data_IF_318181955565
#
_entry.id   IF_318181955565
#
_cell.length_a   1.000
_cell.length_b   1.000
_cell.length_c   1.000
_cell.angle_alpha   90.00
_cell.angle_beta   90.00
_cell.angle_gamma   90.00
#
_symmetry.space_group_name_H-M   'P 1'
#
loop_
_entity.id
_entity.type
_entity.pdbx_description
1 polymer ?
#
# COMPACT_ATOMS: atom_id res chain seq x y z
N UNK A 1 -5.28 -52.02 7.57
CA UNK A 1 -4.97 -50.99 6.66
C UNK A 1 -4.63 -49.74 7.29
N UNK A 2 -3.54 -48.89 6.61
CA UNK A 2 -3.64 -47.89 7.16
C UNK A 2 -4.26 -46.36 7.09
N UNK A 3 -5.72 -46.21 8.44
CA UNK A 3 -6.51 -44.44 7.85
C UNK A 3 -5.57 -43.33 8.33
N UNK A 4 -6.61 -42.04 8.91
CA UNK A 4 -6.44 -41.22 9.16
C UNK A 4 -6.40 -41.10 11.00
N UNK A 5 -6.63 -41.98 11.12
CA UNK A 5 -6.66 -42.32 12.61
C UNK A 5 -5.48 -42.70 13.12
N UNK A 6 -4.58 -43.29 12.18
CA UNK A 6 -3.05 -43.72 12.88
C UNK A 6 -1.77 -42.21 12.48
N UNK A 7 -2.85 -41.53 11.34
CA UNK A 7 -1.48 -40.53 11.47
C UNK A 7 -1.08 -39.37 12.29
N UNK A 8 -0.26 -39.02 12.49
CA UNK A 8 0.35 -37.52 13.22
C UNK A 8 0.37 -36.87 12.53
N UNK A 9 0.22 -35.44 12.69
CA UNK A 9 0.10 -34.01 12.17
C UNK A 9 0.89 -33.54 12.78
N UNK A 10 1.91 -32.72 11.98
CA UNK A 10 3.18 -32.07 11.86
C UNK A 10 3.03 -30.96 13.26
N UNK A 11 1.75 -30.62 13.81
CA UNK A 11 1.55 -29.45 14.23
C UNK A 11 0.24 -29.94 15.19
N UNK A 12 0.23 -31.34 15.91
CA UNK A 12 -0.52 -31.72 16.80
C UNK A 12 0.50 -31.72 18.33
N UNK A 13 -0.28 -31.53 19.33
CA UNK A 13 0.29 -31.44 20.61
C UNK A 13 0.00 -32.96 20.93
N UNK A 14 1.09 -33.38 21.32
CA UNK A 14 0.42 -34.91 22.30
C UNK A 14 0.31 -35.07 23.63
N UNK A 15 -0.53 -35.28 24.07
CA UNK A 15 -1.25 -35.37 25.62
C UNK A 15 -1.77 -36.55 26.10
N UNK A 16 -1.49 -36.66 27.02
CA UNK A 16 -1.50 -37.76 27.94
C UNK A 16 -1.16 -39.56 27.94
N UNK A 17 0.43 -39.09 26.87
CA UNK A 17 1.45 -40.36 26.74
C UNK A 17 3.06 -39.56 26.83
N UNK A 18 3.50 -40.46 27.79
CA UNK A 18 4.89 -39.75 27.68
C UNK A 18 5.80 -40.00 26.73
N UNK A 19 5.87 -41.20 26.08
CA UNK A 19 6.26 -41.54 24.73
C UNK A 19 5.66 -42.21 23.77
N UNK A 20 6.37 -42.13 22.32
CA UNK A 20 5.46 -42.54 21.35
C UNK A 20 6.51 -43.40 20.35
N UNK A 21 6.51 -43.91 19.38
CA UNK A 21 7.21 -44.58 18.44
C UNK A 21 6.56 -44.69 17.06
N UNK A 22 7.06 -43.58 15.93
CA UNK A 22 6.53 -43.72 14.79
C UNK A 22 7.07 -43.28 13.79
N UNK A 23 7.43 -43.36 12.40
CA UNK A 23 7.49 -43.18 11.53
C UNK A 23 7.30 -42.49 10.41
N UNK A 24 8.16 -41.19 10.16
CA UNK A 24 8.12 -40.05 8.87
C UNK A 24 7.25 -40.17 7.93
N UNK A 25 6.28 -40.60 7.49
CA UNK A 25 5.44 -40.79 6.15
C UNK A 25 6.19 -39.21 5.25
N UNK A 26 5.38 -37.93 5.97
CA UNK A 26 5.62 -37.28 4.88
C UNK A 26 6.59 -35.79 5.44
N UNK A 27 7.31 -34.84 5.13
CA UNK A 27 8.15 -33.80 5.48
C UNK A 27 8.45 -32.58 4.68
N UNK A 28 8.50 -32.23 5.65
CA UNK A 28 8.66 -30.85 5.07
C UNK A 28 7.52 -30.03 4.37
N UNK A 29 7.42 -29.64 3.02
CA UNK A 29 6.28 -29.50 2.18
C UNK A 29 5.37 -30.03 2.12
N UNK A 30 5.74 -31.14 2.12
CA UNK A 30 4.94 -32.25 1.51
C UNK A 30 3.78 -32.66 2.56
N UNK A 31 3.69 -32.13 3.87
CA UNK A 31 2.47 -32.47 5.38
C UNK A 31 1.47 -31.66 4.75
N UNK A 32 0.48 -32.60 4.84
CA UNK A 32 -0.48 -32.22 4.93
C UNK A 32 -0.84 -30.76 5.70
N UNK A 33 -0.23 -30.20 7.04
CA UNK A 33 -0.43 -28.67 7.36
C UNK A 33 0.14 -27.96 6.24
N UNK A 34 1.48 -27.73 5.82
CA UNK A 34 1.97 -27.37 4.61
C UNK A 34 1.13 -26.77 3.08
N UNK A 35 0.69 -28.30 2.88
CA UNK A 35 -0.37 -27.87 1.87
C UNK A 35 -1.63 -27.47 2.12
N UNK A 36 -2.27 -27.15 3.13
CA UNK A 36 -3.34 -26.53 3.67
C UNK A 36 -2.86 -25.16 4.07
N UNK A 37 -1.32 -25.11 3.78
CA UNK A 37 -1.21 -23.02 3.45
C UNK A 37 -0.91 -22.72 2.56
N UNK A 38 -2.01 -22.41 1.75
CA UNK A 38 -2.71 -21.64 0.82
C UNK A 38 -1.39 -20.71 0.49
N UNK A 39 -0.63 -20.35 -0.39
CA UNK A 39 0.27 -19.27 -0.54
C UNK A 39 -0.84 -18.04 -0.40
N UNK A 40 -0.25 -16.94 0.61
CA UNK A 40 -1.17 -15.79 0.52
C UNK A 40 -1.51 -15.09 -0.15
N UNK A 41 -2.48 -15.46 -1.11
CA UNK A 41 -2.87 -14.94 -2.34
C UNK A 41 -3.01 -13.34 -1.80
N UNK A 42 -2.06 -12.02 -2.34
CA UNK A 42 -2.08 -10.73 -1.68
C UNK A 42 -3.15 -10.66 -2.46
N UNK A 43 -4.18 -10.38 -1.88
CA UNK A 43 -5.26 -9.57 -1.89
C UNK A 43 -5.12 -8.16 -1.97
N UNK A 44 -4.87 -7.57 -2.99
CA UNK A 44 -4.90 -5.92 -3.40
C UNK A 44 -5.74 -5.19 -2.41
N UNK A 45 -5.33 -4.87 -1.16
CA UNK A 45 -6.63 -4.51 -0.82
C UNK A 45 -7.24 -3.48 -1.24
N UNK A 46 -8.50 -2.96 -1.35
CA UNK A 46 -9.29 -2.14 -2.09
C UNK A 46 -8.42 -0.45 -2.11
N UNK A 47 -7.90 -0.59 -0.55
CA UNK A 47 -7.27 1.02 -0.40
C UNK A 47 -6.04 1.15 -1.19
N UNK A 48 -5.15 -0.15 -1.67
CA UNK A 48 -4.36 -0.21 -2.41
C UNK A 48 -4.43 0.75 -3.88
N UNK A 49 -6.02 0.04 -4.41
CA UNK A 49 -6.18 -0.17 -5.53
C UNK A 49 -6.91 1.92 -5.77
N UNK A 50 -7.73 2.04 -4.38
CA UNK A 50 -7.94 3.43 -4.51
C UNK A 50 -6.78 4.76 -4.44
N UNK A 51 -5.20 3.95 -3.49
CA UNK A 51 -3.94 4.89 -3.75
C UNK A 51 -4.00 5.14 -4.87
N UNK A 52 -3.87 4.41 -5.46
CA UNK A 52 -3.26 4.38 -7.64
C UNK A 52 -3.84 5.10 -7.95
N UNK A 53 -5.33 5.02 -7.85
CA UNK A 53 -6.19 5.98 -8.39
C UNK A 53 -6.27 7.33 -8.27
N UNK A 54 -5.52 7.97 -7.12
CA UNK A 54 -5.56 8.99 -6.23
C UNK A 54 -4.13 9.91 -7.05
N UNK A 55 -2.98 8.78 -7.04
CA UNK A 55 -1.90 9.11 -7.76
C UNK A 55 -1.99 9.48 -9.24
N UNK A 56 -3.01 8.87 -10.40
CA UNK A 56 -3.45 9.01 -11.57
C UNK A 56 -3.40 10.95 -11.32
N UNK A 57 -5.05 11.05 -10.39
CA UNK A 57 -5.44 12.09 -10.38
C UNK A 57 -4.38 13.22 -10.02
N UNK A 58 -3.69 12.88 -9.26
CA UNK A 58 -2.37 13.81 -8.83
C UNK A 58 -1.65 14.23 -10.38
N UNK A 59 -1.34 12.66 -10.91
CA UNK A 59 -0.82 13.34 -11.92
C UNK A 59 -1.19 14.17 -13.14
N UNK A 60 -2.29 14.11 -13.20
CA UNK A 60 -3.18 14.54 -13.95
C UNK A 60 -3.40 16.37 -13.57
N UNK A 61 -3.58 16.31 -12.52
CA UNK A 61 -3.43 17.77 -11.88
C UNK A 61 -1.65 18.68 -11.89
N UNK A 62 -0.77 17.97 -12.24
CA UNK A 62 0.64 18.10 -12.34
C UNK A 62 0.70 18.90 -13.50
N UNK A 63 0.03 17.82 -14.27
CA UNK A 63 0.40 17.97 -15.62
C UNK A 63 -0.51 18.98 -16.31
N UNK A 64 -1.30 19.08 -15.74
CA UNK A 64 -2.74 20.50 -16.43
C UNK A 64 -2.01 21.56 -15.48
N UNK A 65 -1.60 21.86 -14.63
CA UNK A 65 -0.58 22.78 -13.70
C UNK A 65 0.27 23.52 -14.65
N UNK A 66 1.25 22.36 -14.48
CA UNK A 66 2.61 22.91 -15.08
C UNK A 66 2.20 23.39 -16.46
N UNK A 67 0.76 23.23 -18.06
CA UNK A 67 1.09 23.45 -18.94
C UNK A 67 -0.01 24.72 -18.43
N UNK A 68 -0.75 25.04 -17.84
CA UNK A 68 -1.13 26.02 -17.61
C UNK A 68 -0.06 27.44 -17.29
N UNK A 69 0.32 26.78 -16.51
CA UNK A 69 1.42 27.78 -16.06
C UNK A 69 2.96 28.20 -17.05
N UNK A 70 2.90 27.51 -18.00
CA UNK A 70 3.90 27.37 -19.37
C UNK A 70 3.09 28.56 -20.57
N UNK A 71 1.83 28.30 -20.55
CA UNK A 71 0.89 29.08 -21.38
C UNK A 71 0.83 30.68 -20.68
N UNK A 72 0.65 30.40 -19.31
CA UNK A 72 0.82 31.83 -18.62
C UNK A 72 2.24 33.12 -18.67
N UNK A 73 3.02 31.72 -18.90
CA UNK A 73 4.14 32.96 -18.79
C UNK A 73 4.41 32.69 -20.38
N UNK A 74 4.39 32.72 -21.21
CA UNK A 74 4.14 32.60 -22.33
C UNK A 74 3.36 34.19 -22.94
N UNK A 75 2.07 33.88 -22.49
CA UNK A 75 1.33 35.10 -22.82
C UNK A 75 1.55 36.28 -22.27
N UNK A 76 2.43 35.92 -20.64
CA UNK A 76 2.59 37.71 -20.03
C UNK A 76 4.42 38.13 -20.62
N UNK A 77 5.11 37.01 -21.86
CA UNK A 77 6.43 37.26 -22.03
C UNK A 77 5.98 37.49 -23.32
N UNK A 78 4.23 37.84 -23.86
CA UNK A 78 4.21 38.74 -25.31
C UNK A 78 4.51 40.14 -25.34
N UNK A 79 4.69 40.71 -24.26
CA UNK A 79 5.45 42.19 -24.48
C UNK A 79 6.75 42.06 -24.32
N UNK A 80 7.65 42.84 -25.39
CA UNK A 80 9.06 42.66 -25.31
C UNK A 80 9.72 43.51 -24.33
N UNK A 81 8.99 44.20 -23.52
CA UNK A 81 9.44 44.72 -22.59
C UNK A 81 9.64 43.53 -21.02
N UNK A 82 9.14 42.85 -20.69
CA UNK A 82 8.15 41.79 -20.33
C UNK A 82 9.85 40.49 -20.11
N UNK A 83 9.78 40.35 -21.46
CA UNK A 83 10.43 38.94 -21.69
C UNK A 83 12.42 39.09 -21.54
N UNK A 84 13.18 40.51 -21.48
CA UNK A 84 13.92 40.72 -21.30
C UNK A 84 14.37 42.38 -20.57
N UNK A 85 13.76 42.95 -19.73
CA UNK A 85 13.83 43.61 -18.49
C UNK A 85 15.53 44.61 -18.69
N UNK A 86 16.14 45.56 -18.56
CA UNK A 86 17.21 46.13 -18.48
C UNK A 86 18.40 45.57 -17.55
N UNK A 87 17.44 44.82 -16.34
CA UNK A 87 18.45 44.37 -15.61
C UNK A 87 18.67 42.59 -16.03
N UNK A 88 18.06 42.23 -16.26
CA UNK A 88 18.27 40.92 -16.43
C UNK A 88 17.97 40.88 -17.62
N UNK A 89 19.04 40.56 -18.77
CA UNK A 89 19.19 40.05 -20.05
C UNK A 89 19.73 38.80 -19.87
N UNK A 90 18.99 37.94 -21.04
CA UNK A 90 19.29 36.67 -21.34
C UNK A 90 20.52 35.95 -22.19
N UNK A 91 21.18 35.13 -21.69
CA UNK A 91 22.49 34.75 -22.34
C UNK A 91 22.09 34.69 -23.90
N UNK A 92 23.33 34.70 -25.04
CA UNK A 92 23.26 34.68 -26.25
C UNK A 92 22.90 33.20 -26.39
N UNK A 93 23.46 32.03 -25.83
CA UNK A 93 23.10 30.97 -25.58
C UNK A 93 21.37 30.70 -25.70
N UNK A 94 21.25 31.26 -24.51
CA UNK A 94 19.65 31.23 -24.76
C UNK A 94 18.56 31.49 -25.93
N UNK A 95 19.16 32.80 -26.50
CA UNK A 95 17.93 33.94 -27.33
C UNK A 95 18.57 33.31 -28.79
N UNK A 96 19.19 32.38 -28.89
CA UNK A 96 19.48 31.52 -29.85
C UNK A 96 18.64 30.03 -29.70
N UNK A 97 18.11 29.57 -28.35
CA UNK A 97 17.55 28.81 -28.57
C UNK A 97 16.38 28.37 -28.89
N UNK A 98 16.14 27.10 -29.93
CA UNK A 98 14.47 26.79 -30.62
C UNK A 98 13.51 27.33 -29.13
N UNK A 99 12.30 28.21 -29.58
CA UNK A 99 11.20 28.58 -28.72
C UNK A 99 10.49 27.07 -28.20
N UNK A 100 10.34 26.01 -29.16
CA UNK A 100 10.00 24.49 -28.57
C UNK A 100 10.81 24.02 -27.53
N UNK A 101 12.32 24.09 -27.58
CA UNK A 101 12.99 23.64 -26.39
C UNK A 101 13.01 24.50 -25.59
N UNK A 102 12.67 25.99 -25.32
CA UNK A 102 12.70 26.74 -24.34
C UNK A 102 11.09 26.06 -23.24
N UNK A 103 10.09 26.14 -24.00
CA UNK A 103 8.60 25.84 -23.50
C UNK A 103 8.96 24.52 -22.92
N UNK A 104 9.60 23.51 -23.73
CA UNK A 104 9.50 21.79 -23.01
C UNK A 104 10.78 22.04 -21.73
N UNK A 105 11.87 22.44 -21.62
CA UNK A 105 12.71 22.83 -20.30
C UNK A 105 11.76 23.51 -19.12
N UNK A 106 10.99 24.65 -19.88
CA UNK A 106 10.05 25.78 -18.68
C UNK A 106 9.07 24.62 -18.16
N UNK A 107 8.48 23.86 -19.14
CA UNK A 107 7.45 22.95 -18.62
C UNK A 107 8.00 21.78 -17.25
N UNK A 108 9.28 21.43 -18.05
CA UNK A 108 9.85 20.04 -16.81
C UNK A 108 10.17 21.35 -15.79
N UNK A 109 10.85 22.40 -15.77
CA UNK A 109 11.19 23.43 -14.47
C UNK A 109 9.46 23.05 -13.65
N UNK A 110 8.74 23.84 -13.91
CA UNK A 110 7.28 23.71 -13.35
C UNK A 110 6.49 22.39 -12.93
N UNK A 111 7.21 21.18 -13.56
CA UNK A 111 6.76 19.96 -13.23
C UNK A 111 7.62 19.67 -12.08
N UNK A 112 8.79 19.85 -12.03
CA UNK A 112 9.50 19.76 -10.77
C UNK A 112 9.54 20.82 -9.83
N UNK A 113 8.80 21.62 -9.62
CA UNK A 113 8.62 22.99 -8.84
C UNK A 113 7.61 22.20 -8.31
N UNK A 114 6.15 21.65 -9.20
CA UNK A 114 5.44 21.33 -8.22
C UNK A 114 4.87 19.50 -7.78
N UNK A 115 6.37 19.12 -7.87
CA UNK A 115 6.70 17.85 -7.76
C UNK A 115 5.95 17.21 -6.11
N UNK A 116 5.86 18.27 -5.41
CA UNK A 116 5.14 18.37 -3.96
C UNK A 116 3.55 17.96 -3.93
N UNK A 117 3.28 18.70 -4.90
CA UNK A 117 1.92 18.32 -4.96
C UNK A 117 1.73 16.13 -5.27
N UNK A 118 2.47 15.53 -5.31
CA UNK A 118 2.28 14.12 -5.58
C UNK A 118 2.98 13.35 -3.82
N UNK A 119 1.97 13.07 -3.00
CA UNK A 119 2.41 13.13 -1.51
C UNK A 119 3.07 11.94 -1.44
N UNK A 120 4.26 12.03 -1.40
CA UNK A 120 5.97 11.15 -1.53
C UNK A 120 5.76 9.77 -0.30
N UNK A 121 4.82 10.18 1.13
CA UNK A 121 4.55 9.44 2.10
C UNK A 121 2.95 8.86 2.11
N UNK A 122 2.39 8.94 1.29
CA UNK A 122 0.60 8.90 1.37
C UNK A 122 1.15 7.13 1.33
N UNK A 123 1.89 6.58 1.02
CA UNK A 123 2.22 5.21 1.13
C UNK A 123 2.53 4.66 2.83
N UNK A 124 2.80 5.53 2.99
CA UNK A 124 3.86 4.98 4.41
C UNK A 124 2.77 5.88 5.64
N UNK A 125 1.98 6.56 5.58
CA UNK A 125 1.09 6.97 6.19
C UNK A 125 -0.23 6.24 6.29
N UNK A 126 -0.83 6.16 5.26
CA UNK A 126 -1.27 4.45 5.30
C UNK A 126 -0.97 3.33 5.77
N UNK A 127 0.09 2.84 5.49
CA UNK A 127 0.70 1.61 6.62
C UNK A 127 0.53 1.97 8.12
N UNK A 128 1.01 3.27 8.19
CA UNK A 128 1.13 3.63 9.56
C UNK A 128 -0.19 3.11 10.39
N UNK A 129 -1.06 4.33 9.57
CA UNK A 129 -2.63 3.71 10.10
C UNK A 129 -2.77 2.78 10.62
N UNK A 130 -2.83 1.61 9.35
CA UNK A 130 -3.54 0.57 9.88
C UNK A 130 -2.44 -0.37 10.63
N UNK A 131 -1.09 -0.61 11.15
CA UNK A 131 -0.54 -0.89 12.25
C UNK A 131 -1.61 -0.19 13.54
N UNK A 132 -1.49 1.37 13.46
CA UNK A 132 -2.00 1.80 14.71
C UNK A 132 -3.02 1.51 15.32
N UNK A 133 -4.14 1.05 14.55
CA UNK A 133 -5.14 0.30 14.14
C UNK A 133 -5.39 -1.06 14.90
N UNK A 134 -4.08 -1.44 14.57
CA UNK A 134 -4.43 -2.88 14.90
C UNK A 134 -3.83 -2.72 16.34
N UNK A 135 -3.28 -2.14 17.19
CA UNK A 135 -3.10 -1.62 18.47
C UNK A 135 -4.32 -1.55 19.17
N UNK A 136 -4.80 -0.53 18.65
CA UNK A 136 -5.97 -0.09 19.30
C UNK A 136 -6.91 -1.32 19.71
N UNK A 137 -7.35 -1.93 18.58
CA UNK A 137 -8.00 -3.29 18.39
C UNK A 137 -7.39 -3.94 19.59
N UNK A 138 -5.75 -4.56 19.61
CA UNK A 138 -5.48 -6.16 20.59
C UNK A 138 -5.54 -4.59 21.84
N UNK A 139 -5.76 -3.55 22.32
CA UNK A 139 -5.95 -2.78 23.51
C UNK A 139 -7.25 -2.66 24.08
N UNK A 140 -8.49 -3.19 22.95
CA UNK A 140 -9.59 -3.26 23.51
C UNK A 140 -10.13 -4.11 24.87
N UNK A 141 -10.37 -3.26 26.21
CA UNK A 141 -10.70 -4.11 27.00
C UNK A 141 -12.04 -5.44 27.18
N UNK A 142 -13.05 -3.97 26.24
CA UNK A 142 -14.37 -4.96 25.37
C UNK A 142 -14.12 -6.06 25.21
N UNK A 143 -13.23 -6.24 24.38
CA UNK A 143 -12.99 -7.65 23.32
C UNK A 143 -12.56 -8.54 24.46
N UNK A 144 -11.81 -8.52 25.51
CA UNK A 144 -10.99 -9.48 26.61
C UNK A 144 -12.17 -10.77 27.51
N UNK A 145 -12.22 -11.63 26.94
CA UNK A 145 -12.76 -11.97 27.41
C UNK A 145 -12.05 -13.38 29.09
N UNK A 146 -12.85 -12.80 30.41
CA UNK A 146 -12.46 -12.61 31.40
C UNK A 146 -11.97 -14.85 31.87
N UNK A 147 -12.98 -15.58 30.97
CA UNK A 147 -13.07 -16.74 31.06
C UNK A 147 -12.34 -17.62 31.10
N UNK A 148 -11.67 -17.02 29.35
CA UNK A 148 -10.62 -17.82 28.22
C UNK A 148 -9.03 -16.83 29.62
N UNK A 149 -9.33 -16.00 29.32
CA UNK A 149 -8.35 -14.93 30.02
C UNK A 149 -7.23 -14.53 28.52
N UNK A 150 -8.04 -14.61 27.75
CA UNK A 150 -7.40 -13.90 26.22
C UNK A 150 -8.02 -12.79 25.57
N UNK A 151 -7.50 -12.24 25.20
CA UNK A 151 -7.41 -10.77 24.53
C UNK A 151 -7.65 -11.16 22.92
N UNK A 152 -8.42 -9.96 22.07
CA UNK A 152 -8.30 -9.79 20.69
C UNK A 152 -6.82 -10.48 19.69
N UNK A 153 -6.48 -11.12 19.21
CA UNK A 153 -5.37 -11.50 18.41
C UNK A 153 -5.41 -11.04 16.81
N UNK A 154 -5.27 -9.77 16.64
CA UNK A 154 -4.72 -9.41 15.40
C UNK A 154 -3.87 -9.89 14.54
N UNK A 155 -3.92 -10.95 13.46
CA UNK A 155 -2.96 -11.37 12.96
C UNK A 155 -2.31 -10.57 11.51
N UNK A 156 -2.95 -10.02 11.47
CA UNK A 156 -2.70 -9.10 9.72
C UNK A 156 -3.36 -7.83 9.91
N UNK A 157 -2.49 -6.78 10.17
CA UNK A 157 -2.89 -4.99 9.91
C UNK A 157 -4.09 -4.81 8.73
N UNK A 158 -3.78 -5.59 7.75
CA UNK A 158 -4.06 -5.26 6.39
C UNK A 158 -5.77 -4.89 6.52
N UNK A 159 -6.78 -6.01 7.63
CA UNK A 159 -7.81 -6.19 7.46
C UNK A 159 -8.42 -5.28 7.87
N UNK A 160 -7.98 -4.68 8.72
CA UNK A 160 -8.58 -3.76 9.79
C UNK A 160 -9.71 -2.46 9.37
N UNK A 161 -9.15 -2.59 7.73
CA UNK A 161 -10.42 -1.68 7.16
C UNK A 161 -11.46 -2.09 6.50
N UNK A 162 -11.07 -3.69 6.52
CA UNK A 162 -12.25 -4.86 5.72
C UNK A 162 -13.28 -5.06 6.96
N UNK A 163 -12.92 -4.86 8.20
CA UNK A 163 -13.98 -5.49 9.05
C UNK A 163 -15.14 -4.61 8.99
N UNK A 164 -15.28 -3.22 8.64
CA UNK A 164 -16.24 -2.23 8.41
C UNK A 164 -17.01 -2.28 6.74
N UNK A 165 -16.38 -4.05 5.92
CA UNK A 165 -17.25 -3.72 4.49
C UNK A 165 -17.71 -5.18 4.81
N UNK A 166 -17.59 -5.89 5.99
CA UNK A 166 -18.44 -7.07 5.33
C UNK A 166 -19.86 -7.41 5.60
N UNK A 167 -19.92 -7.84 4.44
CA UNK A 167 -21.45 -7.67 4.13
C UNK A 167 -22.26 -9.27 4.36
N UNK A 168 -21.24 -10.24 4.69
CA UNK A 168 -21.92 -11.80 4.86
C UNK A 168 -20.50 -12.14 5.82
N UNK A 169 -21.92 -12.41 6.99
CA UNK A 169 -20.99 -13.69 7.86
C UNK A 169 -21.21 -14.63 7.52
N UNK A 170 -20.24 -15.92 8.14
CA UNK A 170 -20.89 -17.26 7.37
C UNK A 170 -20.09 -18.12 9.03
N UNK A 171 -20.86 -18.43 10.02
CA UNK A 171 -20.61 -18.75 10.84
C UNK A 171 -21.02 -20.28 10.27
N UNK A 172 -19.54 -21.28 10.98
CA UNK A 172 -19.78 -22.80 10.86
C UNK A 172 -19.99 -23.21 12.60
N UNK A 173 -20.66 -23.68 12.76
CA UNK A 173 -20.95 -24.33 14.09
C UNK A 173 -20.31 -25.49 13.87
N UNK A 174 -19.32 -25.73 14.60
CA UNK A 174 -18.43 -27.00 14.84
C UNK A 174 -19.33 -27.51 16.22
N UNK A 175 -20.51 -28.62 15.61
CA UNK A 175 -20.86 -29.61 16.50
C UNK A 175 -19.86 -30.36 16.98
#
# INVERSE_FOLDING_TARGET
PLGSENLLLRGATLKNTEKIFGVAIYTGMETKMALNYQSKSQKRSAVEKSMNVFLIVYLCILVSKALVNTVLKYVWQSEPFRDEPWYNQKTESERQRNLFLRAFTDFLAFMVLFNYIIPVSMYVTVEMQKFLGSYFISWDEDMFDEETGEGPLVNTSDLNEELGQVSVARFFLKG
#
